data_IF_928743459167
#
_entry.id   IF_928743459167
#
_cell.length_a   1.000
_cell.length_b   1.000
_cell.length_c   1.000
_cell.angle_alpha   90.00
_cell.angle_beta   90.00
_cell.angle_gamma   90.00
#
_symmetry.space_group_name_H-M   'P 1'
#
loop_
_entity.id
_entity.type
_entity.pdbx_description
1 polymer ?
#
# COMPACT_ATOMS: atom_id res chain seq x y z
N UNK A 1 -5.15 -7.61 -23.58
CA UNK A 1 -5.91 -8.67 -22.37
C UNK A 1 -5.25 -9.98 -23.13
N UNK A 2 -4.89 -11.08 -22.34
CA UNK A 2 -4.65 -12.25 -22.16
C UNK A 2 -6.27 -13.16 -21.85
N UNK A 3 -6.16 -14.32 -22.91
CA UNK A 3 -6.99 -14.92 -22.54
C UNK A 3 -6.91 -16.06 -21.59
N UNK A 4 -8.33 -15.94 -21.25
CA UNK A 4 -8.51 -16.85 -19.68
C UNK A 4 -7.23 -18.29 -19.80
N UNK A 5 -7.10 -19.19 -21.05
CA UNK A 5 -6.77 -19.98 -21.34
C UNK A 5 -4.78 -20.02 -21.27
N UNK A 6 -4.79 -18.54 -21.95
CA UNK A 6 -2.58 -18.34 -21.51
C UNK A 6 -2.92 -17.94 -19.78
N UNK A 7 -3.56 -16.90 -19.27
CA UNK A 7 -3.32 -16.79 -18.07
C UNK A 7 -3.37 -18.43 -17.43
N UNK A 8 -4.31 -19.06 -17.21
CA UNK A 8 -3.95 -20.53 -16.52
C UNK A 8 -2.55 -20.95 -17.29
N UNK A 9 -2.22 -21.11 -18.21
CA UNK A 9 -0.88 -21.62 -18.17
C UNK A 9 0.45 -20.91 -18.09
N UNK A 10 0.05 -19.40 -17.40
CA UNK A 10 1.23 -18.83 -16.75
C UNK A 10 1.54 -18.81 -15.41
N UNK A 11 0.70 -20.70 -14.76
CA UNK A 11 0.50 -21.08 -13.77
C UNK A 11 1.71 -22.64 -13.89
N UNK A 12 3.13 -22.26 -13.35
CA UNK A 12 4.10 -23.61 -13.44
C UNK A 12 4.34 -23.69 -12.25
N UNK A 13 3.63 -23.31 -10.94
CA UNK A 13 4.20 -23.89 -9.66
C UNK A 13 3.82 -25.21 -9.70
N UNK A 14 4.45 -26.05 -8.66
CA UNK A 14 4.85 -27.05 -8.02
C UNK A 14 3.41 -27.93 -7.96
N UNK A 15 2.74 -28.82 -8.73
CA UNK A 15 1.67 -29.64 -8.14
C UNK A 15 1.26 -29.81 -6.96
N UNK A 16 0.20 -28.82 -6.77
CA UNK A 16 -0.75 -28.54 -5.45
C UNK A 16 -0.31 -27.53 -4.57
N UNK A 17 0.38 -26.34 -5.43
CA UNK A 17 0.94 -25.81 -4.34
C UNK A 17 -0.36 -24.49 -4.38
N UNK A 18 -1.00 -23.94 -3.23
CA UNK A 18 -1.70 -22.88 -3.04
C UNK A 18 -1.62 -22.27 -1.73
N UNK A 19 -0.51 -21.85 -1.27
CA UNK A 19 -0.11 -20.84 -0.23
C UNK A 19 0.16 -19.43 -0.87
N UNK A 20 -0.47 -19.05 -2.11
CA UNK A 20 -0.51 -17.70 -2.56
C UNK A 20 -0.53 -16.45 -1.73
N UNK A 21 -1.22 -16.89 -0.19
CA UNK A 21 -1.58 -15.91 0.91
C UNK A 21 -0.36 -15.64 1.18
N UNK A 22 0.64 -16.64 1.51
CA UNK A 22 2.03 -16.58 1.91
C UNK A 22 2.82 -16.11 1.17
N UNK A 23 2.92 -16.44 -0.45
CA UNK A 23 3.52 -15.94 -1.39
C UNK A 23 3.31 -16.40 -2.66
N UNK A 24 3.28 -15.64 -3.81
CA UNK A 24 2.79 -16.37 -5.04
C UNK A 24 4.08 -16.52 -6.04
N UNK A 25 4.30 -17.62 -6.87
CA UNK A 25 5.25 -18.04 -7.56
C UNK A 25 5.41 -17.24 -8.32
N UNK A 26 6.40 -16.70 -8.48
CA UNK A 26 6.93 -15.74 -10.00
C UNK A 26 6.58 -15.84 -11.31
N UNK A 27 4.90 -15.29 -11.64
CA UNK A 27 4.66 -15.24 -13.37
C UNK A 27 6.13 -15.62 -14.46
N UNK A 28 5.86 -16.56 -15.83
CA UNK A 28 7.03 -16.09 -16.48
C UNK A 28 7.37 -14.60 -17.01
N UNK A 29 5.94 -13.84 -17.20
CA UNK A 29 6.25 -12.66 -17.65
C UNK A 29 6.81 -11.74 -16.48
N UNK A 30 6.89 -11.75 -15.46
CA UNK A 30 7.71 -11.39 -13.99
C UNK A 30 9.38 -11.62 -14.19
N UNK A 31 9.41 -13.11 -14.73
CA UNK A 31 10.46 -13.80 -14.53
C UNK A 31 11.67 -12.81 -15.88
N UNK A 32 10.95 -13.12 -16.93
CA UNK A 32 11.41 -12.85 -18.06
C UNK A 32 12.32 -11.60 -18.01
N UNK A 33 10.99 -10.32 -17.60
CA UNK A 33 11.49 -9.13 -17.27
C UNK A 33 12.53 -8.67 -16.01
N UNK A 34 12.30 -9.39 -15.45
CA UNK A 34 13.30 -9.29 -14.24
C UNK A 34 15.06 -9.63 -14.78
N UNK A 35 14.52 -10.70 -15.65
CA UNK A 35 16.14 -11.02 -16.49
C UNK A 35 16.37 -9.73 -17.48
N UNK A 36 15.82 -9.44 -18.21
CA UNK A 36 15.94 -8.04 -18.90
C UNK A 36 16.67 -6.97 -18.77
N UNK A 37 15.81 -6.73 -17.17
CA UNK A 37 16.13 -5.75 -16.38
C UNK A 37 17.53 -5.60 -16.18
N UNK A 38 18.21 -7.22 -15.77
CA UNK A 38 19.34 -7.51 -15.08
C UNK A 38 20.79 -7.37 -16.55
N UNK A 39 20.06 -7.32 -17.78
CA UNK A 39 21.01 -7.55 -18.64
C UNK A 39 20.96 -5.86 -19.07
N UNK A 40 20.15 -5.11 -19.00
CA UNK A 40 20.19 -3.69 -19.37
C UNK A 40 20.85 -2.94 -18.52
N UNK A 41 20.93 -3.31 -16.85
CA UNK A 41 21.49 -2.48 -16.23
C UNK A 41 23.07 -3.36 -15.66
N UNK A 42 23.04 -4.15 -16.33
CA UNK A 42 24.43 -5.02 -16.29
C UNK A 42 25.72 -4.08 -17.26
N UNK A 43 24.98 -3.57 -17.95
CA UNK A 43 26.01 -2.73 -19.36
C UNK A 43 26.19 -1.52 -18.60
N UNK A 44 25.44 -1.03 -17.94
CA UNK A 44 25.98 0.41 -17.40
C UNK A 44 25.71 1.24 -18.02
N UNK A 45 24.73 0.98 -19.39
CA UNK A 45 24.52 1.66 -20.43
C UNK A 45 23.22 2.91 -19.65
N UNK A 46 23.77 4.77 -20.33
CA UNK A 46 22.61 5.08 -19.84
C UNK A 46 21.36 5.24 -20.43
N UNK A 47 20.73 4.20 -21.70
CA UNK A 47 19.60 4.05 -21.95
C UNK A 47 18.97 2.73 -21.30
N UNK A 48 19.83 1.34 -21.20
CA UNK A 48 19.42 0.36 -20.53
C UNK A 48 18.60 1.42 -18.74
N UNK A 49 19.40 1.87 -18.21
CA UNK A 49 19.27 2.94 -16.72
C UNK A 49 17.70 3.03 -16.98
N UNK A 50 17.67 4.16 -18.02
CA UNK A 50 16.15 4.73 -18.23
C UNK A 50 15.74 4.07 -18.79
N UNK A 51 15.16 2.75 -19.19
CA UNK A 51 14.29 1.62 -19.56
C UNK A 51 13.81 1.18 -18.37
N UNK A 52 14.21 0.83 -17.31
CA UNK A 52 14.38 0.18 -15.87
C UNK A 52 13.52 1.09 -15.41
N UNK A 53 14.05 2.84 -15.13
CA UNK A 53 13.35 3.88 -14.66
C UNK A 53 12.20 3.91 -15.00
N UNK A 54 11.77 3.51 -16.53
CA UNK A 54 10.41 3.76 -16.76
C UNK A 54 9.53 2.86 -16.49
N UNK A 55 10.00 1.74 -15.63
CA UNK A 55 8.68 0.42 -15.52
C UNK A 55 8.20 1.05 -13.84
N UNK A 56 8.84 1.95 -12.97
CA UNK A 56 8.62 2.29 -12.11
C UNK A 56 7.21 3.49 -13.05
N UNK A 57 7.59 4.36 -13.63
CA UNK A 57 6.26 5.16 -14.21
C UNK A 57 4.94 4.45 -14.47
N UNK A 58 5.26 3.07 -15.68
CA UNK A 58 4.40 2.31 -15.61
C UNK A 58 3.48 1.35 -14.45
N UNK A 59 4.49 1.06 -13.53
CA UNK A 59 3.88 -0.06 -12.18
C UNK A 59 2.74 1.33 -11.68
N UNK A 60 3.26 2.65 -11.69
CA UNK A 60 2.08 3.58 -10.68
C UNK A 60 0.98 3.77 -11.45
N UNK A 61 1.05 3.89 -13.15
CA UNK A 61 0.04 4.20 -13.50
C UNK A 61 -0.88 2.90 -13.80
N UNK A 62 -0.86 1.59 -13.93
CA UNK A 62 -0.73 0.24 -13.51
C UNK A 62 -1.93 0.30 -12.27
N UNK A 63 -1.10 0.52 -11.30
CA UNK A 63 -1.39 0.83 -9.71
C UNK A 63 -2.69 1.83 -10.25
N UNK A 64 -2.99 3.07 -9.81
CA UNK A 64 -4.05 4.20 -10.27
C UNK A 64 -5.18 3.50 -11.24
N UNK A 65 -4.73 2.74 -11.95
CA UNK A 65 -5.70 2.43 -12.48
C UNK A 65 -6.62 1.23 -12.29
N UNK A 66 -5.85 0.22 -11.60
CA UNK A 66 -6.71 -0.74 -10.90
C UNK A 66 -7.64 0.18 -9.61
N UNK A 67 -6.71 1.25 -8.86
CA UNK A 67 -7.87 1.88 -7.72
C UNK A 67 -8.44 2.95 -8.34
N UNK A 68 -8.71 3.10 -9.77
CA UNK A 68 -9.84 4.39 -10.45
C UNK A 68 -9.11 5.33 -9.86
N UNK A 69 -7.74 5.99 -9.98
CA UNK A 69 -7.21 6.68 -9.36
C UNK A 69 -6.09 7.18 -10.58
N UNK A 70 -5.39 8.36 -10.39
CA UNK A 70 -3.92 8.80 -10.81
C UNK A 70 -2.68 8.36 -10.82
N UNK A 71 -1.53 8.52 -11.39
CA UNK A 71 -0.41 7.77 -10.92
C UNK A 71 0.30 9.15 -9.88
N UNK A 72 -0.22 10.61 -9.66
CA UNK A 72 0.42 11.29 -8.79
C UNK A 72 0.15 10.62 -7.09
N UNK A 73 -1.15 10.16 -7.19
CA UNK A 73 -1.26 9.75 -5.44
C UNK A 73 -0.68 8.00 -5.83
N UNK A 74 -0.21 7.72 -6.29
CA UNK A 74 0.60 6.31 -5.89
C UNK A 74 2.14 6.59 -6.16
N UNK A 75 2.47 6.21 -4.93
CA UNK A 75 4.09 5.64 -4.74
C UNK A 75 4.56 4.71 -4.74
N UNK A 76 5.32 3.57 -5.25
CA UNK A 76 6.17 2.59 -5.25
C UNK A 76 6.49 2.55 -3.51
N UNK A 77 6.40 1.54 -3.31
CA UNK A 77 6.60 1.32 -1.74
C UNK A 77 7.97 -0.62 -1.44
N UNK A 78 8.79 -0.51 -1.25
CA UNK A 78 9.25 -1.81 -0.68
C UNK A 78 8.26 -2.89 -0.25
N UNK A 79 7.44 -2.66 0.35
CA UNK A 79 6.31 -3.43 0.71
C UNK A 79 5.17 -2.92 1.35
N UNK A 80 4.11 -3.66 1.72
CA UNK A 80 2.88 -3.07 2.34
C UNK A 80 3.19 -2.52 3.82
N UNK A 81 4.22 -3.38 4.77
CA UNK A 81 4.26 -2.71 5.78
C UNK A 81 5.01 -1.54 5.95
N UNK A 82 5.96 -0.92 4.64
CA UNK A 82 6.78 0.38 4.72
C UNK A 82 5.27 1.38 4.07
N UNK A 83 4.37 0.84 3.07
CA UNK A 83 3.11 1.85 2.77
C UNK A 83 2.36 2.15 4.27
N UNK A 84 2.27 0.84 5.01
CA UNK A 84 1.11 1.28 6.47
C UNK A 84 1.73 2.27 6.93
N UNK A 85 3.36 2.16 7.23
CA UNK A 85 4.21 2.96 8.28
C UNK A 85 3.91 4.32 7.40
N UNK A 86 4.20 4.38 6.10
CA UNK A 86 3.99 5.95 5.84
C UNK A 86 2.73 6.95 6.27
N UNK A 87 1.81 6.02 6.20
CA UNK A 87 0.21 6.57 6.39
C UNK A 87 0.24 6.31 7.98
N UNK A 88 0.85 5.79 9.02
CA UNK A 88 0.24 5.55 10.38
C UNK A 88 1.47 6.42 10.98
N UNK A 89 2.79 6.80 10.69
CA UNK A 89 3.78 7.63 11.14
C UNK A 89 3.08 9.27 10.68
N UNK A 90 2.12 9.57 9.84
CA UNK A 90 1.90 10.21 9.39
C UNK A 90 0.39 11.31 9.94
N UNK A 91 -0.57 10.02 10.80
CA UNK A 91 -0.97 10.52 11.47
C UNK A 91 -1.21 11.17 12.67
N UNK A 92 -2.20 12.44 13.05
CA UNK A 92 -2.32 12.99 14.40
C UNK A 92 -3.67 12.27 14.93
N UNK A 93 -3.39 12.07 16.12
CA UNK A 93 -5.08 11.86 16.72
C UNK A 93 -4.80 10.27 16.87
N UNK A 94 -6.22 10.16 17.52
CA UNK A 94 -6.75 8.51 17.92
C UNK A 94 -6.86 7.84 16.64
N UNK A 95 -5.78 6.72 16.52
CA UNK A 95 -5.92 5.75 15.38
C UNK A 95 -6.66 4.44 15.88
N UNK A 96 -8.06 4.02 15.31
CA UNK A 96 -8.57 2.86 15.84
C UNK A 96 -8.16 1.72 14.94
N UNK A 97 -7.55 0.68 15.51
CA UNK A 97 -7.01 -0.67 14.90
C UNK A 97 -7.86 -1.54 15.64
N UNK A 98 -7.60 -2.71 15.12
CA UNK A 98 -7.83 -3.66 15.99
C UNK A 98 -6.64 -4.78 16.17
N UNK A 99 -5.97 -5.23 17.50
CA UNK A 99 -5.20 -6.27 17.83
C UNK A 99 -5.30 -7.33 17.12
N UNK A 100 -6.21 -8.24 16.72
CA UNK A 100 -6.64 -9.24 15.78
C UNK A 100 -6.07 -8.91 14.77
N UNK A 101 -5.69 -7.64 14.03
CA UNK A 101 -5.72 -7.28 12.47
C UNK A 101 -4.21 -8.23 12.32
N UNK A 102 -3.56 -8.54 11.13
CA UNK A 102 -2.42 -8.73 10.39
C UNK A 102 -1.62 -7.47 11.21
N UNK A 103 -0.20 -8.11 11.85
CA UNK A 103 0.41 -7.96 12.90
C UNK A 103 0.99 -6.29 12.33
N UNK A 104 1.04 -5.69 11.27
CA UNK A 104 1.89 -4.61 10.47
C UNK A 104 0.81 -3.92 10.51
N UNK A 105 -0.19 -3.47 10.96
CA UNK A 105 -1.26 -2.61 11.04
C UNK A 105 -1.46 -2.32 12.86
N UNK A 106 -0.73 -3.16 13.93
CA UNK A 106 -1.10 -2.71 15.47
C UNK A 106 0.04 -2.29 15.45
N UNK A 107 1.23 -2.79 15.08
CA UNK A 107 2.92 -2.78 15.16
C UNK A 107 2.82 -1.21 14.28
N UNK A 108 2.87 -0.77 13.16
CA UNK A 108 2.80 0.74 12.93
C UNK A 108 2.32 1.43 13.92
N UNK A 109 1.11 1.03 14.38
CA UNK A 109 -0.14 2.48 15.13
C UNK A 109 0.90 2.54 16.11
N UNK A 110 1.37 1.22 16.77
CA UNK A 110 2.07 1.45 18.29
C UNK A 110 3.60 2.09 18.14
N UNK A 111 4.44 1.53 17.27
CA UNK A 111 5.22 2.54 16.85
C UNK A 111 4.96 3.60 16.28
N UNK A 112 4.48 4.10 15.94
CA UNK A 112 4.11 6.06 15.99
C UNK A 112 3.90 6.53 16.83
N UNK A 113 3.28 5.77 17.86
CA UNK A 113 2.69 6.57 18.89
C UNK A 113 4.28 6.87 19.92
N UNK A 114 5.23 5.43 19.93
CA UNK A 114 5.84 5.20 20.57
C UNK A 114 7.12 6.12 20.33
N UNK A 115 7.37 6.26 19.17
CA UNK A 115 7.91 7.64 18.43
C UNK A 115 7.98 9.04 18.45
N UNK A 116 6.85 9.40 18.02
CA UNK A 116 5.95 10.71 17.58
C UNK A 116 5.08 11.24 18.26
N UNK A 117 4.55 10.30 19.44
CA UNK A 117 3.53 10.32 20.44
C UNK A 117 2.34 11.54 19.84
N UNK A 118 2.18 11.87 18.36
CA UNK A 118 1.03 12.74 17.87
C UNK A 118 -0.12 11.38 17.75
N UNK A 119 0.19 10.01 17.36
CA UNK A 119 -0.62 9.15 17.21
C UNK A 119 -0.96 8.66 18.68
N UNK A 120 -2.37 8.23 19.07
CA UNK A 120 -2.52 7.32 20.62
C UNK A 120 -3.52 6.41 19.33
N UNK A 121 -3.32 5.08 19.69
CA UNK A 121 -3.75 3.34 19.36
C UNK A 121 -4.97 3.61 19.95
N UNK A 122 -6.28 3.61 19.22
CA UNK A 122 -7.60 3.46 20.02
C UNK A 122 -7.29 2.21 19.57
N UNK A 123 -7.42 0.90 20.48
CA UNK A 123 -7.56 -0.90 20.42
C UNK A 123 -9.34 -0.95 19.83
N UNK A 124 -9.65 -1.80 18.87
CA UNK A 124 -11.15 -1.96 18.75
C UNK A 124 -11.01 -3.56 18.67
N UNK A 125 -11.89 -3.77 19.69
CA UNK A 125 -12.24 -5.22 19.82
C UNK A 125 -13.29 -5.03 19.36
N UNK A 126 -12.81 -6.92 18.45
CA UNK A 126 -13.70 -7.80 17.87
C UNK A 126 -14.18 -8.81 17.91
N UNK A 127 -15.26 -9.59 17.68
CA UNK A 127 -15.51 -10.87 17.96
C UNK A 127 -15.49 -11.55 16.31
N UNK A 128 -14.66 -12.36 16.79
CA UNK A 128 -13.84 -13.24 15.65
C UNK A 128 -12.94 -12.84 15.11
N UNK A 129 -12.20 -11.90 15.70
CA UNK A 129 -11.23 -11.21 14.78
C UNK A 129 -11.79 -9.88 13.33
N UNK A 130 -13.48 -10.01 13.39
CA UNK A 130 -13.50 -9.25 12.15
C UNK A 130 -13.83 -8.02 12.71
N UNK A 131 -13.50 -7.08 11.75
CA UNK A 131 -13.67 -5.58 11.30
C UNK A 131 -14.87 -5.25 10.76
N UNK A 132 -16.02 -5.03 11.85
CA UNK A 132 -17.64 -5.14 10.54
C UNK A 132 -17.91 -3.10 11.14
N UNK A 133 -18.60 -2.91 10.08
CA UNK A 133 -19.23 -1.70 10.17
C UNK A 133 -19.89 -1.27 11.95
N UNK A 134 -20.51 -2.14 12.40
CA UNK A 134 -21.16 -2.25 13.32
C UNK A 134 -20.39 -2.10 14.87
N UNK A 135 -19.47 -2.86 14.83
CA UNK A 135 -18.08 -2.58 15.63
C UNK A 135 -17.54 -1.55 16.14
N UNK A 136 -16.97 -1.02 14.54
CA UNK A 136 -16.38 -0.20 14.41
C UNK A 136 -17.33 1.42 15.24
N UNK A 137 -18.94 1.42 14.47
CA UNK A 137 -19.61 2.21 14.65
C UNK A 137 -19.86 2.23 16.47
N UNK A 138 -19.80 1.26 17.00
CA UNK A 138 -19.87 1.17 18.55
C UNK A 138 -18.93 1.94 19.34
N UNK A 139 -17.50 1.68 18.78
CA UNK A 139 -16.44 2.25 19.29
C UNK A 139 -15.62 3.42 18.79
N UNK A 140 -16.64 4.40 17.92
CA UNK A 140 -16.13 5.40 17.43
C UNK A 140 -16.19 6.60 18.58
N UNK A 141 -15.14 7.74 18.98
CA UNK A 141 -15.54 8.62 20.08
C UNK A 141 -14.94 9.54 18.92
N UNK A 142 -14.94 10.98 19.41
CA UNK A 142 -15.42 12.02 19.43
C UNK A 142 -13.90 12.51 18.71
N UNK A 143 -12.46 11.58 19.23
CA UNK A 143 -11.58 11.83 19.12
C UNK A 143 -10.95 10.91 17.97
N UNK A 144 -11.58 9.73 17.72
CA UNK A 144 -11.30 9.28 16.26
C UNK A 144 -10.78 9.60 15.59
N UNK A 145 -10.01 9.48 14.87
CA UNK A 145 -9.42 10.62 13.86
C UNK A 145 -8.89 9.92 12.57
N UNK A 146 -8.97 8.23 12.62
CA UNK A 146 -8.63 7.69 11.75
C UNK A 146 -8.85 6.10 11.71
N UNK A 147 -9.25 4.91 10.94
CA UNK A 147 -9.49 3.67 11.06
C UNK A 147 -8.00 3.29 10.13
N UNK A 148 -7.60 2.09 10.79
CA UNK A 148 -6.82 1.18 9.91
C UNK A 148 -7.45 -0.59 10.12
N UNK A 149 -7.49 -1.02 8.67
CA UNK A 149 -7.78 -2.56 8.60
C UNK A 149 -7.24 -3.34 7.19
N UNK A 150 -7.74 -4.12 7.02
CA UNK A 150 -7.29 -5.40 6.36
C UNK A 150 -8.66 -5.39 5.28
N UNK A 151 -8.33 -5.12 4.15
CA UNK A 151 -9.52 -5.39 2.98
C UNK A 151 -9.85 -6.65 3.38
N UNK A 152 -9.01 -7.39 3.49
CA UNK A 152 -9.00 -8.99 3.41
C UNK A 152 -8.16 -9.53 4.72
N UNK A 153 -9.11 -10.45 5.57
CA UNK A 153 -8.42 -10.87 6.62
C UNK A 153 -7.30 -12.04 6.98
N UNK A 154 -6.40 -11.93 6.79
CA UNK A 154 -5.36 -13.36 6.46
C UNK A 154 -5.74 -14.69 7.11
N UNK A 155 -6.67 -14.70 8.04
CA UNK A 155 -6.75 -15.68 8.83
C UNK A 155 -8.31 -16.64 8.23
N UNK A 156 -9.23 -15.67 7.98
CA UNK A 156 -10.16 -16.24 8.21
C UNK A 156 -10.88 -15.81 6.71
N UNK A 157 -10.04 -15.02 5.77
CA UNK A 157 -10.93 -14.35 4.44
C UNK A 157 -11.98 -13.88 4.47
N UNK A 158 -12.62 -13.04 5.50
CA UNK A 158 -13.23 -11.95 5.79
C UNK A 158 -12.78 -10.91 4.68
N UNK A 159 -13.57 -10.28 4.06
CA UNK A 159 -13.62 -9.52 2.80
C UNK A 159 -14.37 -8.19 3.53
N UNK A 160 -13.50 -7.12 4.33
CA UNK A 160 -14.21 -5.87 4.52
C UNK A 160 -15.01 -4.95 3.73
N UNK A 161 -16.43 -4.06 4.11
CA UNK A 161 -16.47 -3.79 3.19
C UNK A 161 -16.58 -2.00 3.36
N UNK A 162 -15.75 -1.88 2.67
CA UNK A 162 -15.32 -0.22 2.54
C UNK A 162 -15.70 0.65 2.49
N UNK A 163 -16.97 0.70 1.64
CA UNK A 163 -18.10 1.52 1.54
C UNK A 163 -19.20 1.84 2.38
N UNK A 164 -19.30 0.82 3.41
CA UNK A 164 -20.00 0.73 4.71
C UNK A 164 -19.35 1.50 5.70
N UNK A 165 -18.15 0.63 5.74
CA UNK A 165 -16.81 1.57 6.55
C UNK A 165 -17.01 2.59 6.57
N UNK A 166 -16.63 3.56 5.38
CA UNK A 166 -17.38 5.09 4.75
C UNK A 166 -17.90 5.70 5.21
N UNK A 167 -19.23 5.10 5.49
CA UNK A 167 -20.76 5.76 6.11
C UNK A 167 -20.18 5.85 7.36
N UNK A 168 -19.38 4.34 7.47
CA UNK A 168 -19.70 4.89 9.34
C UNK A 168 -18.75 5.76 10.12
N UNK A 169 -17.40 5.95 9.00
CA UNK A 169 -16.43 7.03 10.28
C UNK A 169 -16.76 7.97 9.03
N UNK A 170 -17.52 8.55 8.44
CA UNK A 170 -17.64 9.80 7.96
C UNK A 170 -16.18 10.42 7.30
N UNK A 171 -15.79 11.47 7.70
CA UNK A 171 -14.59 12.03 7.37
C UNK A 171 -13.23 11.78 7.88
N UNK A 172 -13.20 10.66 8.97
CA UNK A 172 -12.43 10.21 9.52
C UNK A 172 -11.41 9.57 8.28
N UNK A 173 -9.98 9.17 8.27
CA UNK A 173 -9.15 8.46 7.60
C UNK A 173 -9.66 7.30 8.06
N UNK A 174 -9.46 6.24 6.46
CA UNK A 174 -9.76 5.29 6.44
C UNK A 174 -8.33 4.59 5.51
N UNK A 175 -7.09 3.82 6.42
CA UNK A 175 -6.32 3.34 5.97
C UNK A 175 -6.28 1.71 5.29
N UNK A 176 -6.35 1.53 4.74
CA UNK A 176 -6.41 0.19 4.23
C UNK A 176 -5.40 -0.96 3.58
N UNK A 177 -5.23 -1.89 4.68
CA UNK A 177 -3.63 -2.79 4.11
C UNK A 177 -4.47 -3.88 3.01
N UNK A 178 -3.99 -3.86 1.65
CA UNK A 178 -4.38 -4.52 0.93
C UNK A 178 -4.04 -6.17 0.43
N UNK A 179 -3.03 -6.29 1.22
CA UNK A 179 -2.36 -7.08 0.48
C UNK A 179 -2.49 -8.33 0.25
N UNK A 180 -3.49 -8.75 1.11
CA UNK A 180 -4.75 -9.99 0.62
C UNK A 180 -5.69 -9.89 -0.70
N UNK A 181 -6.28 -8.74 -1.03
CA UNK A 181 -7.38 -8.83 -2.07
C UNK A 181 -6.64 -7.85 -3.37
N UNK A 182 -5.67 -6.81 -3.20
CA UNK A 182 -5.37 -5.97 -4.40
C UNK A 182 -5.28 -7.29 -5.59
N UNK A 183 -5.87 -6.61 -6.64
CA UNK A 183 -5.59 -7.48 -7.93
C UNK A 183 -6.52 -8.52 -7.76
N UNK A 184 -7.47 -8.89 -6.94
CA UNK A 184 -7.79 -10.86 -6.94
C UNK A 184 -9.39 -10.34 -6.49
N UNK A 185 -9.44 -8.76 -5.36
CA UNK A 185 -11.06 -8.85 -5.08
C UNK A 185 -11.44 -7.44 -5.35
N UNK A 186 -12.65 -7.46 -5.75
CA UNK A 186 -13.62 -6.39 -6.52
C UNK A 186 -13.55 -5.59 -4.86
N UNK A 187 -13.30 -4.40 -5.19
CA UNK A 187 -13.69 -2.93 -3.96
C UNK A 187 -13.39 -2.36 -4.45
N UNK A 188 -14.45 -1.05 -3.39
CA UNK A 188 -14.72 0.35 -3.66
C UNK A 188 -13.39 1.04 -3.06
N UNK A 189 -12.29 0.92 -3.74
CA UNK A 189 -10.82 1.55 -2.91
C UNK A 189 -11.13 2.69 -3.17
N UNK A 190 -11.73 3.95 -3.73
CA UNK A 190 -12.57 5.19 -3.36
C UNK A 190 -13.11 5.48 -2.36
N UNK A 191 -13.95 4.54 -1.40
CA UNK A 191 -13.97 4.73 -0.31
C UNK A 191 -12.88 4.82 0.58
N UNK A 192 -11.27 4.32 0.44
CA UNK A 192 -10.79 4.77 1.09
C UNK A 192 -9.49 5.81 1.15
N UNK A 193 -8.63 6.16 2.02
CA UNK A 193 -8.08 7.60 1.94
C UNK A 193 -6.46 6.85 1.55
N UNK A 194 -6.14 5.75 1.91
CA UNK A 194 -4.57 4.97 1.96
C UNK A 194 -5.12 3.45 1.53
N UNK A 195 -4.56 3.04 0.44
CA UNK A 195 -4.63 1.65 0.44
C UNK A 195 -3.22 1.38 -0.23
N UNK A 196 -2.52 0.47 0.74
CA UNK A 196 -0.96 -0.14 0.53
C UNK A 196 -1.26 -1.59 0.45
N UNK A 197 -0.44 -2.11 -0.74
CA UNK A 197 -0.44 -4.10 -1.32
C UNK A 197 1.06 -4.30 -1.22
N UNK A 198 0.94 -5.04 -2.27
CA UNK A 198 2.63 -5.39 -2.92
C UNK A 198 1.85 -6.36 -3.81
N UNK A 199 2.95 -7.05 -4.78
CA UNK A 199 2.95 -7.64 -5.40
C UNK A 199 3.61 -9.57 -5.23
N UNK A 200 4.04 -9.65 -4.16
CA UNK A 200 4.60 -10.87 -4.09
C UNK A 200 3.61 -11.75 -3.76
N UNK A 201 2.60 -11.28 -3.82
CA UNK A 201 1.46 -12.73 -3.40
C UNK A 201 0.53 -12.93 -4.54
N UNK A 202 -0.81 -12.27 -4.23
CA UNK A 202 -1.37 -12.63 -5.61
C UNK A 202 -1.53 -12.14 -7.06
N UNK A 203 -0.44 -11.10 -6.71
CA UNK A 203 0.16 -10.43 -8.66
C UNK A 203 1.37 -11.03 -8.64
N UNK A 204 2.15 -11.74 -8.01
CA UNK A 204 3.03 -12.87 -8.34
C UNK A 204 4.25 -12.05 -8.96
N UNK A 205 4.51 -11.10 -8.33
CA UNK A 205 5.83 -9.89 -9.09
C UNK A 205 6.81 -10.16 -8.13
N UNK A 206 6.86 -10.90 -6.86
CA UNK A 206 8.23 -10.66 -6.31
C UNK A 206 8.23 -9.97 -4.97
N UNK A 207 8.99 -9.97 -4.10
CA UNK A 207 9.40 -9.53 -3.07
C UNK A 207 10.35 -7.43 -3.81
N UNK A 208 10.11 -6.77 -3.17
CA UNK A 208 10.32 -5.61 -3.65
C UNK A 208 9.18 -4.58 -4.25
N UNK A 209 8.10 -5.44 -4.51
CA UNK A 209 7.16 -4.82 -5.44
C UNK A 209 5.88 -4.41 -4.84
N UNK A 210 5.93 -3.48 -3.82
CA UNK A 210 4.76 -2.96 -3.42
C UNK A 210 4.60 -0.97 -3.30
N UNK A 211 3.32 -0.91 -2.99
CA UNK A 211 2.75 0.67 -3.18
C UNK A 211 2.10 1.02 -2.06
N UNK A 212 1.63 2.23 -2.26
CA UNK A 212 1.31 3.17 -1.53
C UNK A 212 0.02 3.97 -2.19
N UNK A 213 -1.23 4.18 -2.60
CA UNK A 213 -1.92 4.88 -2.82
C UNK A 213 -2.56 6.00 -2.00
N UNK A 214 -2.60 7.55 -2.12
CA UNK A 214 -3.07 8.37 -1.27
C UNK A 214 -4.34 9.31 -2.01
N UNK A 215 -5.53 9.27 -1.29
CA UNK A 215 -6.32 10.32 -1.74
C UNK A 215 -6.04 11.30 -1.23
N UNK A 216 -6.91 12.61 -2.18
CA UNK A 216 -6.49 13.97 -1.99
C UNK A 216 -6.73 14.22 -0.43
N UNK A 217 -7.14 13.77 0.45
CA UNK A 217 -7.89 14.13 1.80
C UNK A 217 -6.51 13.42 2.70
N UNK A 218 -6.27 12.06 2.06
CA UNK A 218 -4.32 11.73 2.84
C UNK A 218 -3.48 12.89 2.86
N UNK A 219 -3.34 13.25 1.25
CA UNK A 219 -2.54 13.81 0.76
C UNK A 219 -2.28 15.33 1.58
N UNK A 220 -3.60 15.67 2.30
CA UNK A 220 -3.69 17.01 3.21
C UNK A 220 -3.54 16.82 4.22
N UNK A 221 -3.93 15.85 5.03
CA UNK A 221 -4.14 15.53 6.56
C UNK A 221 -2.73 14.64 7.02
N UNK A 222 -2.23 13.47 6.05
CA UNK A 222 -0.80 13.31 6.14
C UNK A 222 0.18 14.08 6.65
N UNK A 223 1.29 13.28 7.55
CA UNK A 223 2.69 14.24 7.60
C UNK A 223 3.68 13.44 6.74
N UNK A 224 4.14 13.75 5.88
CA UNK A 224 5.34 12.60 5.50
C UNK A 224 6.22 12.43 6.12
N UNK A 225 6.70 11.74 7.04
CA UNK A 225 7.56 11.65 7.73
C UNK A 225 8.84 10.90 7.75
N UNK A 226 8.78 9.76 6.53
CA UNK A 226 9.91 9.45 6.29
C UNK A 226 9.95 9.66 4.64
N UNK A 227 10.53 10.48 4.42
CA UNK A 227 10.38 11.34 3.22
C UNK A 227 11.90 11.56 2.75
N UNK A 228 12.12 10.85 1.64
CA UNK A 228 13.62 11.05 1.55
C UNK A 228 14.09 12.09 0.50
N UNK A 229 15.05 11.36 -0.70
CA UNK A 229 15.54 12.57 -1.47
C UNK A 229 14.67 12.22 -3.01
N UNK A 230 13.41 11.68 -3.10
CA UNK A 230 13.02 11.21 -4.04
C UNK A 230 11.68 11.59 -3.56
N UNK A 231 11.25 12.29 -2.33
CA UNK A 231 10.30 13.00 -1.82
C UNK A 231 10.01 14.47 -2.39
N UNK A 232 10.50 14.95 -3.17
CA UNK A 232 10.08 16.50 -3.21
C UNK A 232 10.32 16.78 -4.98
N UNK A 233 9.86 17.53 -5.33
CA UNK A 233 9.34 18.18 -6.42
C UNK A 233 10.50 19.12 -7.22
N UNK A 234 11.88 19.33 -6.29
CA UNK A 234 12.82 20.07 -7.11
C UNK A 234 14.21 18.99 -7.79
N UNK A 235 13.76 19.50 -9.23
CA UNK A 235 14.95 18.42 -9.44
C UNK A 235 16.24 18.85 -9.63
N UNK A 236 17.20 17.90 -8.97
CA UNK A 236 18.27 17.96 -8.77
C UNK A 236 19.00 17.55 -7.49
N UNK A 237 20.14 17.50 -7.43
CA UNK A 237 20.76 17.88 -5.50
C UNK A 237 21.11 18.97 -5.42
N UNK A 238 19.98 20.02 -4.96
CA UNK A 238 19.83 21.16 -4.19
C UNK A 238 21.11 21.02 -2.71
N UNK A 239 21.97 21.93 -2.69
CA UNK A 239 22.75 21.92 -1.54
C UNK A 239 22.96 23.04 -0.70
N UNK A 240 22.54 24.01 -1.25
CA UNK A 240 22.47 25.46 -0.09
C UNK A 240 20.93 25.36 0.20
N UNK A 241 20.08 24.89 0.15
CA UNK A 241 18.51 24.84 0.98
C UNK A 241 18.28 23.00 1.30
N UNK A 242 16.94 23.43 2.09
CA UNK A 242 16.42 22.07 1.84
C UNK A 242 15.18 21.90 1.20
N UNK A 243 14.92 21.24 0.33
CA UNK A 243 13.64 21.16 -0.55
C UNK A 243 12.43 21.44 0.26
N UNK A 244 11.49 21.71 -0.17
CA UNK A 244 9.89 20.93 0.60
C UNK A 244 9.58 19.69 0.15
N UNK A 245 8.85 19.23 0.80
CA UNK A 245 8.22 18.13 -0.06
C UNK A 245 6.91 18.34 -0.38
N UNK A 246 6.94 17.20 -2.07
CA UNK A 246 6.41 16.96 -2.65
C UNK A 246 4.66 17.06 -2.60
N UNK A 247 3.88 18.03 -2.87
CA UNK A 247 2.46 17.75 -2.52
C UNK A 247 1.59 16.52 -3.05
N UNK A 248 2.19 15.80 -4.09
CA UNK A 248 1.70 14.20 -4.50
C UNK A 248 2.00 13.37 -3.50
N UNK A 249 1.60 12.19 -3.54
CA UNK A 249 2.17 10.93 -3.66
C UNK A 249 3.84 10.75 -3.29
N UNK A 250 4.64 11.19 -4.09
CA UNK A 250 5.86 11.26 -4.27
C UNK A 250 6.44 11.90 -2.66
N UNK A 251 6.06 12.66 -1.96
CA UNK A 251 6.33 13.19 -0.55
C UNK A 251 6.33 12.22 0.67
N UNK A 252 5.83 10.66 0.41
CA UNK A 252 5.73 9.31 1.11
C UNK A 252 6.71 8.55 0.39
N UNK A 253 7.96 8.93 -0.51
CA UNK A 253 8.77 7.99 -0.75
C UNK A 253 10.10 8.29 -0.58
N UNK A 254 10.99 7.53 -0.11
CA UNK A 254 12.47 7.34 0.66
C UNK A 254 13.63 7.26 -0.71
N UNK A 255 12.92 6.82 -1.52
CA UNK A 255 14.30 6.67 -2.33
C UNK A 255 14.23 6.14 -3.52
N UNK A 256 14.35 6.18 -4.80
CA UNK A 256 14.23 5.28 -5.81
C UNK A 256 13.83 4.17 -5.82
N UNK A 257 13.27 3.18 -6.34
CA UNK A 257 12.69 1.40 -5.64
C UNK A 257 13.60 1.19 -7.24
#
# INVERSE_FOLDING_TARGET
>A
MISIEAYRESFEEEPGYLDFAAFGPLSPAVREEAHADLEALGTGRRSGIEHVEQHVNLARELVAELIGSTAEQVTLQPSTTQGIMQALFGVTGATMVSPNEVITLPLAAQRAADALHVLTPQWLETTDGMVTPEAVRDALTPDTTALAVSLVDYRTGYRTDLSALREVIGDRLLIVDAVQGFGIVEADYQAADVVAGNGYKWLRAGRGAGFAWFSERALERLTPVFSGVTGTDVMGLPTDFVPPVSRSAHAFTVARP
#
